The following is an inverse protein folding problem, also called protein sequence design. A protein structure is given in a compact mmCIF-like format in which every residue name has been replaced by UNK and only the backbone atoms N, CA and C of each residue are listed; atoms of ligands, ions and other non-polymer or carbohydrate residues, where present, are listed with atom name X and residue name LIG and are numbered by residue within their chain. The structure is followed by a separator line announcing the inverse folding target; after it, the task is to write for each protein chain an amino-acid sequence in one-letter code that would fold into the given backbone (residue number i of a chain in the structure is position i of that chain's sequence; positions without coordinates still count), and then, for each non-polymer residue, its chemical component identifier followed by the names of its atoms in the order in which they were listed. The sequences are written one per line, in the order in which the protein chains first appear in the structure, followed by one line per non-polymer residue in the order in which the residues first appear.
data_IF_800740939598
#
_entry.id   IF_800740939598
#
_cell.length_a   1.000
_cell.length_b   1.000
_cell.length_c   1.000
_cell.angle_alpha   90.00
_cell.angle_beta   90.00
_cell.angle_gamma   90.00
#
_symmetry.space_group_name_H-M   'P 1'
#
loop_
_entity.id
_entity.type
_entity.pdbx_description
1 polymer ?
#
# COMPACT_ATOMS: atom_id res chain seq x y z
N UNK A 1 23.24 8.72 -8.18
CA UNK A 1 22.53 9.94 -8.71
C UNK A 1 20.82 10.01 -8.39
N UNK A 2 20.61 9.79 -7.06
CA UNK A 2 19.49 10.11 -6.73
C UNK A 2 18.37 11.13 -7.50
N UNK A 3 17.30 10.91 -7.55
CA UNK A 3 16.48 12.13 -8.37
C UNK A 3 15.51 13.05 -7.15
N UNK A 4 15.52 14.20 -7.25
CA UNK A 4 15.14 15.18 -6.52
C UNK A 4 14.38 15.06 -5.91
N UNK A 5 13.24 14.49 -6.62
CA UNK A 5 11.84 13.95 -6.66
C UNK A 5 11.26 13.06 -5.77
N UNK A 6 12.49 11.98 -5.32
CA UNK A 6 11.77 11.11 -3.89
C UNK A 6 11.61 11.78 -2.68
N UNK A 7 12.27 13.22 -2.76
CA UNK A 7 11.97 13.48 -0.98
C UNK A 7 11.05 14.17 -0.68
N UNK A 8 10.32 14.74 -1.71
CA UNK A 8 8.86 14.96 -1.33
C UNK A 8 7.93 14.25 -1.38
N UNK A 9 7.88 13.28 -1.88
CA UNK A 9 7.17 12.14 -1.91
C UNK A 9 7.31 10.90 -1.59
N UNK A 10 6.65 10.48 -0.34
CA UNK A 10 7.11 8.92 0.19
C UNK A 10 6.32 8.42 -0.57
N UNK A 11 6.80 7.92 -1.77
CA UNK A 11 6.34 6.76 -2.84
C UNK A 11 6.22 5.86 -1.74
N UNK A 12 6.88 5.16 -0.93
CA UNK A 12 7.22 3.86 -0.33
C UNK A 12 7.78 3.03 -1.02
N UNK A 13 8.83 3.10 -2.28
CA UNK A 13 8.90 2.43 -2.89
C UNK A 13 8.23 2.26 -4.08
N UNK A 14 6.90 2.46 -4.52
CA UNK A 14 6.32 2.11 -5.93
C UNK A 14 7.31 3.02 -6.42
N UNK A 15 7.28 4.14 -6.62
CA UNK A 15 8.42 5.05 -7.66
C UNK A 15 9.15 3.95 -8.01
N UNK A 16 10.45 3.24 -7.62
CA UNK A 16 10.91 2.27 -7.94
C UNK A 16 9.97 1.17 -8.63
N UNK A 17 9.11 0.32 -8.22
CA UNK A 17 8.73 -0.45 -8.04
C UNK A 17 8.11 -0.54 -9.98
N UNK A 18 7.42 0.70 -9.94
CA UNK A 18 6.96 1.03 -11.32
C UNK A 18 7.95 1.30 -12.36
N UNK A 19 8.81 2.04 -11.60
CA UNK A 19 9.45 2.10 -13.00
C UNK A 19 10.44 0.67 -13.29
N UNK A 20 11.24 0.45 -12.74
CA UNK A 20 10.97 -1.17 -12.98
C UNK A 20 10.58 -1.93 -13.93
N UNK A 21 9.21 -1.47 -13.67
CA UNK A 21 8.46 -2.57 -14.45
C UNK A 21 7.97 -1.73 -15.46
N UNK A 22 7.72 -0.33 -15.58
CA UNK A 22 7.33 0.11 -16.83
C UNK A 22 8.47 0.47 -17.68
N UNK A 23 9.78 0.74 -17.42
CA UNK A 23 10.54 1.00 -18.27
C UNK A 23 11.48 -0.20 -18.70
N UNK A 24 10.63 -1.15 -18.90
CA UNK A 24 11.24 -1.91 -19.49
C UNK A 24 10.97 -2.17 -21.10
N UNK A 25 11.54 -1.07 -21.71
CA UNK A 25 11.97 -0.53 -22.95
C UNK A 25 10.59 0.32 -23.50
N UNK A 26 9.65 0.52 -22.87
CA UNK A 26 8.37 1.25 -23.89
C UNK A 26 8.50 3.06 -23.14
N UNK A 27 8.81 4.22 -24.51
CA UNK A 27 8.74 5.18 -24.27
C UNK A 27 7.00 6.11 -24.37
N UNK A 28 7.08 5.97 -23.24
CA UNK A 28 5.24 6.09 -22.54
C UNK A 28 5.62 7.98 -22.69
N UNK A 29 6.37 8.69 -22.89
CA UNK A 29 6.32 10.07 -23.60
C UNK A 29 5.73 10.68 -24.79
N UNK A 30 5.90 9.35 -25.97
CA UNK A 30 5.29 9.42 -27.20
C UNK A 30 3.92 8.67 -27.20
N UNK A 31 3.29 8.22 -26.23
CA UNK A 31 2.15 7.80 -26.43
C UNK A 31 0.93 7.72 -25.04
N UNK A 32 0.30 9.01 -25.68
CA UNK A 32 -0.83 9.51 -24.60
C UNK A 32 -1.36 8.61 -23.96
N UNK A 33 -1.99 7.57 -24.71
CA UNK A 33 -2.88 6.28 -23.94
C UNK A 33 -2.30 5.92 -23.19
N UNK A 34 -0.58 4.63 -23.41
CA UNK A 34 0.13 4.07 -22.63
C UNK A 34 0.16 5.47 -21.43
N UNK A 35 0.45 6.17 -21.34
CA UNK A 35 0.17 7.15 -20.01
C UNK A 35 -0.51 7.41 -19.13
N UNK A 36 -1.15 7.63 -19.75
CA UNK A 36 -3.07 7.62 -19.20
C UNK A 36 -2.82 5.93 -17.64
N UNK A 37 -2.63 4.52 -18.69
CA UNK A 37 -2.98 4.02 -18.38
C UNK A 37 -1.45 3.56 -16.83
N UNK A 38 -0.20 3.61 -17.19
CA UNK A 38 0.86 3.38 -16.46
C UNK A 38 0.36 4.70 -15.14
N UNK A 39 -0.51 6.28 -15.59
CA UNK A 39 -0.78 6.75 -14.37
C UNK A 39 -1.39 5.84 -13.42
N UNK A 40 -2.86 5.04 -14.37
CA UNK A 40 -3.85 4.89 -13.41
C UNK A 40 -2.73 3.79 -12.37
N UNK A 41 -1.83 2.97 -12.59
CA UNK A 41 -1.48 1.84 -12.23
C UNK A 41 -0.58 2.52 -11.23
N UNK A 42 0.28 2.72 -11.70
CA UNK A 42 0.71 3.72 -10.17
C UNK A 42 0.40 4.51 -9.42
N UNK A 43 -1.06 5.23 -9.61
CA UNK A 43 -1.79 5.18 -8.27
C UNK A 43 -2.50 4.16 -7.26
N UNK A 44 -2.97 2.95 -7.94
CA UNK A 44 -3.37 1.61 -7.77
C UNK A 44 -2.24 1.32 -6.20
N UNK A 45 -0.97 1.17 -7.43
CA UNK A 45 0.32 0.30 -6.47
C UNK A 45 0.54 1.30 -5.58
N UNK A 46 0.58 2.97 -5.47
CA UNK A 46 1.05 3.91 -4.64
C UNK A 46 -0.09 3.44 -2.71
N UNK A 47 -1.44 3.35 -3.59
CA UNK A 47 -2.18 3.32 -2.47
C UNK A 47 -1.86 1.49 -2.13
N UNK A 48 -1.63 0.73 -2.76
CA UNK A 48 -1.69 -0.43 -1.51
C UNK A 48 -0.09 -0.81 -1.08
N UNK A 49 0.55 0.06 -1.47
CA UNK A 49 2.23 0.27 -0.66
C UNK A 49 1.86 1.33 1.09
N UNK A 50 0.92 1.86 0.80
CA UNK A 50 0.26 3.12 1.96
C UNK A 50 -0.37 2.01 2.89
N UNK A 51 -1.50 1.43 2.47
CA UNK A 51 -2.25 0.09 3.62
C UNK A 51 -1.33 -0.58 4.20
N UNK A 52 -0.32 -1.30 3.16
CA UNK A 52 0.82 -1.96 3.67
C UNK A 52 2.01 -1.28 4.99
N UNK A 53 2.42 -0.06 4.71
CA UNK A 53 2.76 0.90 5.90
C UNK A 53 1.94 1.46 7.28
N UNK A 54 0.31 1.47 6.94
CA UNK A 54 -0.10 1.86 7.64
C UNK A 54 -0.57 0.56 8.39
N UNK A 55 -0.48 -0.44 8.03
CA UNK A 55 -0.80 -1.80 8.51
C UNK A 55 0.50 -2.20 9.42
N UNK A 56 1.78 -1.87 9.02
CA UNK A 56 3.04 -2.11 9.59
C UNK A 56 2.93 -1.34 11.33
N UNK A 57 2.83 0.00 10.72
CA UNK A 57 2.95 0.93 11.54
C UNK A 57 1.59 0.29 13.10
N UNK A 58 0.59 0.10 12.53
CA UNK A 58 -0.61 -0.54 13.31
C UNK A 58 -0.25 -1.93 14.19
N UNK A 59 0.35 -2.86 13.31
CA UNK A 59 0.79 -3.74 14.17
C UNK A 59 2.01 -3.40 15.14
N UNK A 60 2.89 -2.73 14.94
CA UNK A 60 4.26 -1.95 15.82
C UNK A 60 3.83 -1.34 16.82
N UNK A 61 2.73 -0.92 16.83
CA UNK A 61 1.84 -0.39 18.13
C UNK A 61 1.70 -1.11 19.05
N UNK A 62 0.97 -2.57 18.39
CA UNK A 62 -0.04 -3.21 18.98
C UNK A 62 0.83 -4.51 18.35
N UNK A 63 1.97 -5.04 19.45
CA UNK A 63 2.50 -6.31 19.00
C UNK A 63 2.12 -7.82 19.52
N UNK A 64 0.98 -7.41 20.03
CA UNK A 64 0.42 -8.74 21.16
C UNK A 64 -0.73 -8.34 20.90
N UNK A 65 -1.76 -9.67 20.61
CA UNK A 65 -3.48 -9.63 20.49
C UNK A 65 -4.12 -10.64 19.16
N UNK A 66 -5.06 -10.51 19.56
CA UNK A 66 -5.92 -11.72 18.29
C UNK A 66 -5.76 -10.43 16.57
N UNK A 67 -5.37 -9.17 16.99
CA UNK A 67 -5.84 -8.36 16.21
C UNK A 67 -4.30 -8.66 15.08
N UNK A 68 -3.37 -8.56 16.03
CA UNK A 68 -1.74 -9.10 15.49
C UNK A 68 -1.93 -9.83 14.14
N UNK A 69 -2.46 -10.79 14.40
CA UNK A 69 -2.49 -11.91 13.61
C UNK A 69 -3.56 -11.82 11.90
N UNK A 70 -4.53 -10.76 11.95
CA UNK A 70 -5.58 -10.09 11.21
C UNK A 70 -4.53 -9.26 10.20
N UNK A 71 -3.78 -8.31 11.20
CA UNK A 71 -2.80 -7.27 10.43
C UNK A 71 -1.52 -8.10 9.56
N UNK A 72 -1.06 -9.04 10.56
CA UNK A 72 -0.10 -9.60 10.00
C UNK A 72 -0.85 -10.48 8.22
N UNK A 73 -2.07 -10.79 8.06
CA UNK A 73 -2.55 -11.76 7.14
C UNK A 73 -2.57 -10.36 6.37
N UNK A 74 -3.59 -9.60 6.64
CA UNK A 74 -3.74 -8.51 5.59
C UNK A 74 -2.10 -7.79 5.02
N UNK A 75 -1.01 -7.81 5.49
CA UNK A 75 0.61 -7.46 4.91
C UNK A 75 0.61 -8.26 4.39
N UNK A 76 0.63 -9.61 3.82
CA UNK A 76 1.22 -10.61 3.48
C UNK A 76 -0.18 -10.79 2.05
N UNK A 77 -1.28 -10.80 2.23
CA UNK A 77 -2.43 -10.49 1.49
C UNK A 77 -1.99 -9.35 -0.20
N UNK A 78 -1.83 -7.82 0.44
CA UNK A 78 -1.52 -6.75 0.00
C UNK A 78 -0.07 -6.66 -0.70
N UNK A 79 0.81 -7.87 0.57
CA UNK A 79 2.14 -7.50 -0.60
C UNK A 79 1.86 -8.41 -1.83
N UNK A 80 1.45 -9.73 -1.36
CA UNK A 80 0.63 -10.57 -2.44
C UNK A 80 0.49 -9.55 -4.08
N UNK A 81 -0.76 -9.08 -3.82
CA UNK A 81 -1.10 -8.46 -4.38
C UNK A 81 -0.36 -7.65 -5.43
N UNK A 82 0.85 -6.54 -4.93
CA UNK A 82 2.07 -5.70 -4.82
C UNK A 82 2.65 -6.73 -5.80
N UNK A 83 2.93 -7.95 -6.08
CA UNK A 83 3.31 -8.36 -7.21
C UNK A 83 3.14 -9.37 -7.90
N UNK A 84 1.87 -9.21 -7.95
CA UNK A 84 0.75 -9.89 -9.34
C UNK A 84 1.40 -8.66 -10.99
N UNK A 85 1.08 -8.74 -11.85
CA UNK A 85 1.13 -8.21 -12.91
C UNK A 85 0.00 -7.29 -13.12
N UNK A 86 0.31 -6.80 -14.19
CA UNK A 86 -0.58 -5.01 -14.46
C UNK A 86 -2.29 -5.48 -14.88
N UNK A 87 -2.86 -6.44 -15.46
CA UNK A 87 -3.66 -6.80 -15.62
C UNK A 87 -4.79 -7.12 -13.99
N UNK A 88 -3.74 -8.13 -13.50
CA UNK A 88 -4.42 -8.56 -12.27
C UNK A 88 -4.35 -7.25 -10.91
N UNK A 89 -3.53 -6.28 -11.22
CA UNK A 89 -3.51 -5.26 -10.20
C UNK A 89 -4.40 -4.34 -10.88
N UNK A 90 -5.16 -3.98 -11.73
CA UNK A 90 -5.75 -3.10 -12.55
C UNK A 90 -7.70 -3.94 -12.20
N UNK A 91 -7.77 -5.40 -11.83
CA UNK A 91 -8.78 -5.94 -11.28
C UNK A 91 -9.31 -5.59 -9.74
N UNK A 92 -8.25 -5.30 -8.95
CA UNK A 92 -8.21 -4.93 -7.17
C UNK A 92 -9.40 -4.11 -7.04
N UNK A 93 -10.44 -4.26 -6.14
CA UNK A 93 -11.14 -3.09 -5.61
C UNK A 93 -10.36 -2.90 -4.47
N UNK A 94 -9.18 -1.64 -4.60
CA UNK A 94 -8.94 -0.97 -3.57
C UNK A 94 -9.74 -0.26 -2.71
N UNK A 95 -11.00 0.04 -3.00
CA UNK A 95 -11.88 0.70 -1.85
C UNK A 95 -12.20 -0.47 -0.74
N UNK A 96 -12.08 -1.49 -1.44
CA UNK A 96 -12.82 -2.30 -0.32
C UNK A 96 -11.46 -3.00 0.48
N UNK A 97 -10.03 -3.26 -0.23
CA UNK A 97 -8.61 -3.12 0.84
C UNK A 97 -8.73 -2.24 1.40
N UNK A 98 -8.80 -0.49 1.27
CA UNK A 98 -9.18 0.54 2.55
C UNK A 98 -9.91 0.13 3.61
N UNK A 99 -11.04 -0.19 3.15
CA UNK A 99 -11.84 -0.68 4.24
C UNK A 99 -11.59 -1.98 5.07
N UNK A 100 -11.14 -2.70 4.30
CA UNK A 100 -10.84 -3.73 5.15
C UNK A 100 -8.93 -3.70 6.20
N UNK A 101 -8.48 -2.92 5.45
CA UNK A 101 -7.34 -2.14 6.02
C UNK A 101 -8.11 -1.13 7.24
N UNK A 102 -8.72 -0.53 7.50
CA UNK A 102 -9.35 0.90 8.49
C UNK A 102 -9.80 -0.30 9.28
N UNK A 103 -10.71 -0.81 9.56
CA UNK A 103 -11.14 -1.90 10.27
C UNK A 103 -10.28 -2.87 11.18
N UNK A 104 -9.50 -3.02 10.87
CA UNK A 104 -8.18 -3.34 11.73
C UNK A 104 -7.84 -2.10 12.45
N UNK A 105 -7.66 -1.03 11.58
CA UNK A 105 -6.49 -0.17 12.56
C UNK A 105 -7.36 0.82 13.38
N UNK A 106 -9.04 0.98 13.17
CA UNK A 106 -10.17 1.35 14.67
C UNK A 106 -10.08 0.13 15.64
N UNK A 107 -9.85 -0.86 15.29
CA UNK A 107 -9.91 -2.10 16.30
C UNK A 107 -8.58 -1.84 17.41
N UNK A 108 -7.43 -1.57 16.59
CA UNK A 108 -6.50 -1.26 17.48
C UNK A 108 -6.27 0.02 18.12
N UNK A 109 -6.36 0.86 17.24
CA UNK A 109 -6.76 2.67 18.18
C UNK A 109 -7.52 2.38 19.07
N UNK A 110 -9.13 1.97 19.22
CA UNK A 110 -9.64 1.60 20.08
C UNK A 110 -9.00 0.90 21.50
N UNK A 111 -8.35 0.08 21.48
CA UNK A 111 -7.68 -0.51 22.08
C UNK A 111 -6.20 0.35 22.88
N UNK A 112 -5.74 0.87 21.91
CA UNK A 112 -4.77 1.64 22.41
C UNK A 112 -4.82 3.06 23.32
N UNK A 113 -6.23 3.54 22.56
CA UNK A 113 -6.91 4.54 23.31
C UNK A 113 -7.94 5.05 24.41
N UNK A 114 -8.39 3.93 24.40
CA UNK A 114 -9.09 3.47 25.69
C UNK A 114 -8.59 3.80 27.06
N UNK A 115 -9.11 4.52 27.97
CA UNK A 115 -8.76 4.83 29.39
C UNK A 115 -8.66 3.25 29.62
N UNK A 116 -6.81 2.66 30.12
CA UNK A 116 -7.36 1.22 30.89
C UNK A 116 -8.22 1.52 32.28
N UNK A 117 -8.80 0.32 32.37
CA UNK A 117 -9.62 0.75 33.61
C UNK A 117 -8.82 0.28 34.81
N UNK A 118 -8.51 1.70 35.41
CA UNK A 118 -7.92 1.66 37.05
C UNK A 118 -8.46 0.64 37.90
N UNK A 119 -8.14 -0.94 37.85
CA UNK A 119 -8.76 -1.27 38.62
C UNK A 119 -7.70 -1.07 40.09
#
# INVERSE_FOLDING_TARGET
MGMEGCALYTCFGAGQKVSQRLFSGTDWRNSPEIAQDISSEFYKLKELFELIWVLKVTGSVYPNGPERESIERQINALETYAALDLEATQALDVDRLRRDSQADVDAVYFKVTSPAETD
#
